data_IF_310542564270
#
_entry.id   IF_310542564270
#
_cell.length_a   1.000
_cell.length_b   1.000
_cell.length_c   1.000
_cell.angle_alpha   90.00
_cell.angle_beta   90.00
_cell.angle_gamma   90.00
#
_symmetry.space_group_name_H-M   'P 1'
#
loop_
_entity.id
_entity.type
_entity.pdbx_description
1 polymer ?
#
# COMPACT_ATOMS: atom_id res chain seq x y z
N UNK A 1 -21.65 -48.38 -15.48
CA UNK A 1 -22.09 -46.91 -14.38
C UNK A 1 -21.61 -46.88 -12.89
N UNK A 2 -19.96 -46.32 -13.40
CA UNK A 2 -18.96 -46.63 -12.06
C UNK A 2 -19.05 -45.43 -11.22
N UNK A 3 -20.04 -45.91 -10.01
CA UNK A 3 -20.32 -44.65 -8.67
C UNK A 3 -19.16 -44.57 -7.87
N UNK A 4 -17.98 -45.02 -8.33
CA UNK A 4 -16.86 -44.84 -7.42
C UNK A 4 -16.05 -43.61 -7.90
N UNK A 5 -16.24 -42.55 -9.10
CA UNK A 5 -15.58 -41.46 -9.06
C UNK A 5 -15.92 -40.41 -8.25
N UNK A 6 -17.07 -40.42 -7.07
CA UNK A 6 -17.62 -39.53 -6.63
C UNK A 6 -16.76 -38.98 -5.43
N UNK A 7 -16.31 -40.13 -4.39
CA UNK A 7 -15.72 -40.55 -2.69
C UNK A 7 -14.20 -39.31 -3.03
N UNK A 8 -13.54 -39.11 -4.24
CA UNK A 8 -12.32 -38.84 -4.10
C UNK A 8 -12.31 -37.66 -4.11
N UNK A 9 -13.41 -37.02 -4.50
CA UNK A 9 -13.67 -34.96 -4.85
C UNK A 9 -14.07 -34.75 -3.79
N UNK A 10 -14.82 -35.08 -2.33
CA UNK A 10 -14.98 -35.08 -0.93
C UNK A 10 -13.81 -34.44 -0.25
N UNK A 11 -13.01 -35.60 -0.24
CA UNK A 11 -11.68 -35.37 0.95
C UNK A 11 -10.39 -35.00 0.82
N UNK A 12 -10.34 -34.59 -0.97
CA UNK A 12 -9.71 -33.16 -1.66
C UNK A 12 -10.03 -32.23 -0.95
N UNK A 13 -11.08 -31.58 -0.71
CA UNK A 13 -11.94 -30.60 -0.74
C UNK A 13 -11.70 -29.75 0.74
N UNK A 14 -12.32 -31.44 1.73
CA UNK A 14 -11.69 -30.76 3.23
C UNK A 14 -10.33 -30.74 3.34
N UNK A 15 -9.08 -31.54 2.73
CA UNK A 15 -7.68 -31.43 2.90
C UNK A 15 -7.57 -29.95 2.42
N UNK A 16 -8.07 -29.35 1.56
CA UNK A 16 -7.52 -28.15 0.90
C UNK A 16 -8.14 -27.26 2.23
N UNK A 17 -9.49 -27.16 2.33
CA UNK A 17 -10.21 -26.15 3.42
C UNK A 17 -8.63 -26.10 4.92
N UNK A 18 -8.61 -27.34 5.06
CA UNK A 18 -8.33 -27.50 6.42
C UNK A 18 -6.75 -26.39 6.24
N UNK A 19 -6.00 -26.56 5.19
CA UNK A 19 -4.77 -26.42 5.00
C UNK A 19 -4.76 -24.58 4.61
N UNK A 20 -5.62 -23.93 3.98
CA UNK A 20 -6.04 -22.64 4.00
C UNK A 20 -6.46 -22.23 5.22
N UNK A 21 -7.43 -22.64 6.17
CA UNK A 21 -7.08 -22.03 7.34
C UNK A 21 -6.33 -22.28 8.40
N UNK A 22 -5.10 -23.01 8.10
CA UNK A 22 -4.07 -23.08 8.54
C UNK A 22 -3.17 -21.60 8.30
N UNK A 23 -3.25 -21.76 7.14
CA UNK A 23 -2.07 -20.73 6.35
C UNK A 23 -2.96 -18.87 6.93
N UNK A 24 -4.39 -19.27 6.85
CA UNK A 24 -4.94 -18.28 7.44
C UNK A 24 -4.44 -17.90 9.26
N UNK A 25 -4.22 -18.75 9.77
CA UNK A 25 -4.20 -18.55 11.06
C UNK A 25 -2.93 -18.37 11.39
N UNK A 26 -1.67 -18.89 11.21
CA UNK A 26 -0.37 -18.18 10.67
C UNK A 26 0.01 -17.18 10.16
N UNK A 27 -0.65 -16.32 9.11
CA UNK A 27 -0.77 -15.22 9.00
C UNK A 27 -1.20 -14.00 10.03
N UNK A 28 -2.46 -14.52 10.61
CA UNK A 28 -2.88 -13.83 11.27
C UNK A 28 -1.92 -13.84 12.90
N UNK A 29 -1.44 -14.68 13.36
CA UNK A 29 -0.07 -14.94 14.31
C UNK A 29 0.21 -14.07 14.37
N UNK A 30 1.80 -13.86 12.72
CA UNK A 30 2.27 -12.95 12.35
C UNK A 30 2.37 -11.54 12.61
N UNK A 31 1.27 -11.47 12.02
CA UNK A 31 0.24 -9.97 11.87
C UNK A 31 0.13 -9.25 13.56
N UNK A 32 -0.44 -10.58 14.45
CA UNK A 32 -0.58 -9.91 15.86
C UNK A 32 1.00 -9.69 16.65
N UNK A 33 2.11 -10.57 16.54
CA UNK A 33 3.19 -10.97 16.90
C UNK A 33 3.98 -9.45 16.51
N UNK A 34 3.81 -8.86 15.00
CA UNK A 34 4.47 -7.62 14.45
C UNK A 34 3.57 -6.55 15.37
N UNK A 35 2.48 -6.67 15.41
CA UNK A 35 1.40 -5.68 16.16
C UNK A 35 2.03 -5.29 17.78
N UNK A 36 2.12 -6.79 18.60
CA UNK A 36 2.93 -6.79 20.21
C UNK A 36 4.14 -5.81 19.50
N UNK A 37 4.75 -6.39 19.50
CA UNK A 37 6.29 -5.43 18.96
C UNK A 37 6.53 -4.19 18.37
N UNK A 38 5.48 -3.69 17.74
CA UNK A 38 5.16 -2.15 17.47
C UNK A 38 4.81 -1.98 18.74
N UNK A 39 3.83 -2.51 19.39
CA UNK A 39 3.36 -1.13 20.51
C UNK A 39 4.42 -1.51 21.79
N UNK A 40 5.67 -2.58 21.58
CA UNK A 40 6.19 -2.19 22.58
C UNK A 40 7.76 -1.91 22.00
N UNK A 41 7.45 -0.85 21.20
CA UNK A 41 8.48 0.10 20.50
C UNK A 41 9.36 -1.14 19.59
N UNK A 42 9.60 -2.19 19.67
CA UNK A 42 10.45 -3.21 19.21
C UNK A 42 10.70 -2.70 17.70
N UNK A 43 10.30 -2.06 16.88
CA UNK A 43 10.18 -1.74 15.58
C UNK A 43 10.90 -2.64 14.68
N UNK A 44 12.36 -2.89 14.75
CA UNK A 44 13.06 -3.75 13.89
C UNK A 44 12.32 -5.19 13.99
N UNK A 45 11.92 -6.09 14.88
CA UNK A 45 11.05 -7.30 14.92
C UNK A 45 9.62 -6.99 14.70
N UNK A 46 8.80 -5.67 14.53
CA UNK A 46 7.86 -5.85 14.16
C UNK A 46 8.04 -6.14 12.77
N UNK A 47 8.97 -5.15 11.84
CA UNK A 47 9.27 -5.29 10.62
C UNK A 47 9.63 -6.57 9.88
N UNK A 48 10.69 -7.26 10.63
CA UNK A 48 10.64 -8.61 10.37
C UNK A 48 9.51 -9.41 9.87
N UNK A 49 8.41 -9.36 11.44
CA UNK A 49 7.17 -10.30 11.47
C UNK A 49 6.30 -9.43 10.34
N UNK A 50 6.05 -8.21 10.29
CA UNK A 50 5.17 -8.03 9.10
C UNK A 50 5.57 -8.07 7.59
N UNK A 51 7.13 -8.14 7.18
CA UNK A 51 7.83 -8.72 5.84
C UNK A 51 7.53 -10.49 5.90
N UNK A 52 7.67 -10.98 6.97
CA UNK A 52 7.37 -13.08 6.91
C UNK A 52 6.04 -12.29 6.29
N UNK A 53 4.91 -12.08 7.24
CA UNK A 53 3.40 -12.08 7.04
C UNK A 53 2.99 -11.98 5.60
N UNK A 54 3.58 -10.53 5.38
CA UNK A 54 2.99 -10.23 3.29
C UNK A 54 3.92 -10.91 2.47
N UNK A 55 5.20 -11.84 2.61
CA UNK A 55 5.47 -12.65 1.77
C UNK A 55 5.06 -13.78 1.91
N UNK A 56 4.26 -14.69 3.30
CA UNK A 56 3.30 -15.54 3.12
C UNK A 56 2.03 -15.54 2.50
N UNK A 57 1.43 -14.10 3.09
CA UNK A 57 0.49 -14.01 1.87
C UNK A 57 0.70 -14.07 0.80
N UNK A 58 1.63 -13.59 0.08
CA UNK A 58 1.91 -13.58 -1.30
C UNK A 58 1.73 -14.97 -2.35
N UNK A 59 2.76 -15.94 -1.16
CA UNK A 59 3.06 -17.58 -1.82
C UNK A 59 0.94 -17.65 -1.87
N UNK A 60 1.05 -17.29 -1.35
CA UNK A 60 -0.54 -18.40 -0.67
C UNK A 60 -1.56 -17.53 -1.40
N UNK A 61 -1.43 -16.20 -2.59
CA UNK A 61 -2.02 -15.88 -3.49
C UNK A 61 -3.77 -14.62 -2.40
N UNK A 62 -2.99 -14.31 -1.44
CA UNK A 62 -4.09 -13.40 -0.68
C UNK A 62 -4.62 -12.28 -1.26
N UNK A 63 -5.29 -11.17 -1.12
CA UNK A 63 -5.70 -10.29 -2.11
C UNK A 63 -4.39 -9.43 -1.93
N UNK A 64 -3.94 -8.74 -3.26
CA UNK A 64 -2.51 -7.97 -3.27
C UNK A 64 -2.68 -6.69 -2.25
N UNK A 65 -4.27 -6.35 -2.02
CA UNK A 65 -4.38 -5.06 -1.29
C UNK A 65 -3.95 -5.73 0.71
N UNK A 66 -4.03 -6.32 0.61
CA UNK A 66 -3.82 -6.66 2.50
C UNK A 66 -2.08 -7.43 2.21
N UNK A 67 -1.70 -7.69 1.38
CA UNK A 67 -0.31 -8.07 1.06
C UNK A 67 0.58 -6.51 0.74
N UNK A 68 0.03 -6.00 0.26
CA UNK A 68 0.79 -4.38 -0.18
C UNK A 68 0.56 -3.42 1.39
N UNK A 69 0.02 -3.84 2.18
CA UNK A 69 -0.28 -3.11 3.75
C UNK A 69 0.47 -3.31 4.48
N UNK A 70 0.89 -5.11 4.56
CA UNK A 70 1.71 -5.80 5.83
C UNK A 70 3.23 -5.18 4.71
N UNK A 71 3.52 -4.87 3.49
CA UNK A 71 4.68 -4.21 3.85
C UNK A 71 4.96 -2.97 3.77
N UNK A 72 3.90 -1.62 3.92
CA UNK A 72 4.11 -0.59 3.94
C UNK A 72 4.19 -0.71 5.58
N UNK A 73 3.45 -1.64 6.34
CA UNK A 73 3.45 -1.55 7.91
C UNK A 73 4.73 -2.19 8.20
N UNK A 74 5.93 -3.29 7.59
CA UNK A 74 6.97 -3.09 7.88
C UNK A 74 7.73 -2.18 7.80
N UNK A 75 7.71 -1.18 6.59
CA UNK A 75 8.23 -0.57 5.94
C UNK A 75 8.52 0.74 7.17
N UNK A 76 7.19 1.40 7.60
CA UNK A 76 6.90 2.51 8.20
C UNK A 76 7.62 2.10 9.59
N UNK A 77 7.69 0.77 10.23
CA UNK A 77 8.52 0.13 11.32
C UNK A 77 10.11 0.46 11.45
N UNK A 78 10.61 0.01 9.69
CA UNK A 78 12.12 0.37 9.47
C UNK A 78 12.04 2.12 9.09
N UNK A 79 11.77 2.69 9.03
CA UNK A 79 11.64 4.11 9.48
C UNK A 79 11.49 4.81 10.55
N UNK A 80 10.89 4.21 11.06
CA UNK A 80 11.01 4.50 12.94
C UNK A 80 12.31 4.42 13.13
N UNK A 81 13.39 3.41 13.02
CA UNK A 81 14.65 3.06 13.21
C UNK A 81 15.71 3.74 11.52
N UNK A 82 15.60 4.34 10.99
CA UNK A 82 15.75 4.52 10.09
C UNK A 82 17.08 3.24 9.17
N UNK A 83 16.33 2.41 9.19
CA UNK A 83 16.49 1.07 8.50
C UNK A 83 16.28 1.27 6.96
N UNK A 84 17.21 0.89 5.70
CA UNK A 84 16.84 0.54 4.46
C UNK A 84 16.23 -0.22 4.20
N UNK A 85 15.94 -1.17 4.49
CA UNK A 85 15.37 -2.12 4.78
C UNK A 85 13.49 -1.79 4.42
N UNK A 86 13.62 -0.40 4.64
CA UNK A 86 12.15 0.11 4.21
C UNK A 86 12.19 0.18 2.74
N UNK A 87 12.85 0.75 1.72
CA UNK A 87 13.04 0.51 0.80
C UNK A 87 12.44 -0.16 -0.15
N UNK A 88 13.41 -1.76 0.66
CA UNK A 88 13.04 -2.92 -0.30
C UNK A 88 11.57 -3.45 0.12
N UNK A 89 11.01 -3.17 1.28
CA UNK A 89 9.21 -3.57 1.60
C UNK A 89 8.19 -2.25 0.34
N UNK A 90 8.63 -1.41 0.70
CA UNK A 90 8.03 -0.86 -0.93
C UNK A 90 8.43 -0.72 -2.11
N UNK A 91 9.40 -1.36 -2.79
CA UNK A 91 10.18 -1.97 -3.74
C UNK A 91 9.34 -3.40 -4.28
N UNK A 92 9.17 -4.26 -3.10
CA UNK A 92 8.23 -5.19 -2.78
C UNK A 92 6.75 -5.35 -3.09
N UNK A 93 6.34 -4.11 -2.78
CA UNK A 93 4.69 -3.75 -2.90
C UNK A 93 4.14 -3.07 -4.32
N UNK A 94 5.72 -2.32 -4.60
CA UNK A 94 5.30 -1.99 -6.36
C UNK A 94 5.45 -2.92 -7.16
N UNK A 95 6.16 -4.15 -7.13
CA UNK A 95 6.03 -5.30 -7.90
C UNK A 95 4.92 -5.91 -8.27
N UNK A 96 4.30 -5.78 -6.96
CA UNK A 96 2.87 -6.21 -6.86
C UNK A 96 1.59 -5.09 -7.94
N UNK A 97 1.97 -4.18 -7.93
CA UNK A 97 0.78 -3.06 -8.46
C UNK A 97 1.22 -3.55 -10.13
N UNK A 98 2.73 -3.69 -10.47
CA UNK A 98 3.10 -4.32 -11.71
C UNK A 98 2.51 -5.53 -12.12
N UNK A 99 2.97 -6.74 -11.24
CA UNK A 99 2.10 -7.67 -11.45
C UNK A 99 0.68 -8.03 -11.80
N UNK A 100 0.09 -7.04 -11.05
CA UNK A 100 -1.42 -6.96 -11.31
C UNK A 100 -1.80 -5.83 -12.28
N UNK A 101 -1.58 -5.24 -13.11
CA UNK A 101 -1.75 -4.47 -14.07
C UNK A 101 -1.96 -3.27 -13.42
N UNK A 102 -1.79 -2.67 -12.51
CA UNK A 102 -2.43 -1.24 -11.35
C UNK A 102 -0.93 -0.43 -11.23
N UNK A 103 -0.40 -0.30 -13.04
CA UNK A 103 0.54 0.66 -13.17
C UNK A 103 0.58 2.25 -12.56
N UNK A 104 -0.38 2.98 -12.90
CA UNK A 104 -0.69 4.09 -12.55
C UNK A 104 -0.36 4.54 -10.54
N UNK A 105 -1.14 3.27 -10.10
CA UNK A 105 -1.17 3.38 -8.15
C UNK A 105 0.32 3.03 -8.56
N UNK A 106 1.07 1.92 -9.08
CA UNK A 106 2.12 1.70 -8.39
C UNK A 106 3.06 3.27 -8.60
N UNK A 107 3.27 3.55 -9.78
CA UNK A 107 4.51 5.08 -10.25
C UNK A 107 3.99 5.94 -8.88
N UNK A 108 2.23 6.07 -8.54
CA UNK A 108 2.35 7.01 -7.98
C UNK A 108 2.61 7.36 -6.47
N UNK A 109 2.46 5.54 -5.96
CA UNK A 109 3.37 5.29 -5.07
C UNK A 109 4.78 5.21 -5.09
N UNK A 110 5.39 4.90 -5.89
CA UNK A 110 6.54 5.20 -6.19
C UNK A 110 7.66 6.91 -5.26
N UNK A 111 6.33 7.47 -5.87
CA UNK A 111 7.03 9.15 -6.02
C UNK A 111 6.41 9.38 -4.40
N UNK A 112 5.34 8.92 -3.93
CA UNK A 112 4.95 9.19 -2.30
C UNK A 112 6.06 8.39 -1.19
N UNK A 113 6.19 7.43 -1.72
CA UNK A 113 7.15 6.67 -0.65
C UNK A 113 8.74 6.84 -0.94
N UNK A 114 9.37 6.78 -2.07
CA UNK A 114 10.38 7.71 -2.01
C UNK A 114 10.78 9.27 -1.83
N UNK A 115 9.40 10.03 -1.22
CA UNK A 115 9.73 10.84 -0.18
C UNK A 115 9.69 10.70 0.88
N UNK A 116 8.88 9.95 1.38
CA UNK A 116 9.26 9.48 3.07
C UNK A 116 10.51 8.76 2.79
N UNK A 117 10.83 8.16 1.72
CA UNK A 117 12.25 7.69 2.31
C UNK A 117 13.63 8.60 2.22
N UNK A 118 13.30 9.67 1.18
CA UNK A 118 14.04 10.68 1.47
C UNK A 118 14.09 11.59 2.76
N UNK A 119 13.26 11.68 3.50
CA UNK A 119 12.77 12.48 4.72
C UNK A 119 13.50 12.22 5.96
N UNK A 120 12.46 10.29 6.41
CA UNK A 120 13.27 9.66 7.06
C UNK A 120 14.40 9.28 7.41
N UNK A 121 15.23 8.32 5.97
CA UNK A 121 16.33 7.47 5.91
C UNK A 121 17.73 8.31 6.36
N UNK A 122 18.73 7.73 6.68
CA UNK A 122 19.63 8.61 6.95
C UNK A 122 20.18 9.10 5.91
N UNK A 123 20.32 8.29 4.74
CA UNK A 123 20.81 8.40 3.28
C UNK A 123 19.57 8.72 2.56
N UNK A 124 19.54 10.06 2.21
CA UNK A 124 18.76 10.93 1.44
C UNK A 124 18.66 10.21 0.28
N UNK A 125 19.64 9.73 -0.41
CA UNK A 125 19.68 9.84 -1.58
C UNK A 125 18.30 8.11 -1.86
N UNK A 126 18.42 7.59 -1.25
CA UNK A 126 17.68 6.28 -1.04
C UNK A 126 16.13 6.67 -1.91
N UNK A 127 15.41 7.51 -1.36
CA UNK A 127 14.38 7.79 -2.15
C UNK A 127 14.90 7.74 -3.80
N UNK A 128 15.88 8.11 -4.31
CA UNK A 128 16.34 8.61 -5.91
C UNK A 128 15.54 7.16 -6.43
N UNK A 129 15.70 6.09 -5.27
CA UNK A 129 15.39 4.22 -6.19
C UNK A 129 14.16 4.55 -6.54
N UNK A 130 13.15 4.59 -6.14
CA UNK A 130 11.80 4.46 -6.08
C UNK A 130 11.46 5.73 -6.57
N UNK A 131 11.73 6.89 -6.69
CA UNK A 131 11.00 8.01 -8.20
C UNK A 131 12.03 7.32 -9.20
N UNK A 132 13.21 7.06 -9.45
CA UNK A 132 13.76 6.10 -10.57
C UNK A 132 12.67 4.99 -11.27
N UNK A 133 12.65 3.96 -10.51
CA UNK A 133 11.56 3.11 -10.65
C UNK A 133 10.23 3.47 -11.07
N UNK A 134 9.81 4.91 -10.32
CA UNK A 134 8.74 5.62 -10.91
C UNK A 134 8.67 5.93 -12.38
N UNK A 135 9.61 6.79 -12.87
CA UNK A 135 9.91 7.12 -14.59
C UNK A 135 10.21 5.76 -15.08
N UNK A 136 10.74 4.69 -14.91
CA UNK A 136 11.14 3.72 -15.71
C UNK A 136 9.46 2.99 -16.04
N UNK A 137 8.72 3.02 -14.74
CA UNK A 137 7.84 2.35 -14.94
C UNK A 137 6.60 3.11 -16.04
N UNK A 138 7.08 4.05 -15.76
CA UNK A 138 6.27 5.33 -16.98
C UNK A 138 6.38 4.98 -18.04
N UNK A 139 8.14 5.31 -18.45
CA UNK A 139 8.29 4.91 -19.85
C UNK A 139 8.15 3.40 -20.64
N UNK A 140 8.20 2.59 -19.63
CA UNK A 140 7.68 1.09 -19.93
C UNK A 140 6.53 1.38 -20.67
N UNK A 141 5.58 1.67 -20.24
CA UNK A 141 4.06 1.59 -20.17
C UNK A 141 3.11 3.23 -20.78
N UNK A 142 4.53 3.80 -21.64
CA UNK A 142 3.92 5.05 -22.69
C UNK A 142 3.30 5.95 -22.09
N UNK A 143 3.18 6.29 -20.25
CA UNK A 143 2.34 6.90 -19.77
C UNK A 143 2.95 8.47 -19.65
N UNK A 144 2.04 9.35 -20.38
CA UNK A 144 2.75 11.18 -19.78
C UNK A 144 3.06 11.36 -18.84
N UNK A 145 4.15 11.96 -18.36
CA UNK A 145 4.21 12.71 -17.17
C UNK A 145 3.30 14.09 -17.05
N UNK A 146 2.69 13.41 -16.51
CA UNK A 146 1.47 14.28 -15.31
C UNK A 146 2.05 14.74 -14.15
N UNK A 147 2.97 15.54 -14.67
CA UNK A 147 3.51 16.51 -13.04
C UNK A 147 2.10 17.44 -12.69
N UNK A 148 1.48 17.40 -11.56
CA UNK A 148 0.27 17.94 -11.03
C UNK A 148 1.14 19.58 -11.14
N UNK A 149 1.99 19.90 -11.04
CA UNK A 149 2.55 21.01 -11.07
C UNK A 149 2.71 21.54 -12.55
N UNK A 150 1.70 22.06 -13.40
CA UNK A 150 1.82 22.19 -14.83
C UNK A 150 1.47 23.52 -15.06
N UNK A 151 1.66 24.19 -14.02
CA UNK A 151 2.40 25.82 -14.23
C UNK A 151 2.75 26.38 -13.38
N UNK A 152 4.12 26.16 -13.25
CA UNK A 152 5.31 27.12 -12.60
C UNK A 152 5.34 28.32 -13.13
N UNK A 153 4.65 29.70 -12.56
CA UNK A 153 5.25 30.96 -13.41
C UNK A 153 6.43 31.32 -12.71
N UNK A 154 7.35 31.25 -13.01
CA UNK A 154 8.81 32.02 -12.52
C UNK A 154 8.78 33.19 -12.45
N UNK A 155 8.03 33.71 -13.54
CA UNK A 155 7.52 35.28 -13.05
C UNK A 155 7.91 35.80 -11.59
N UNK A 156 6.76 35.08 -10.84
CA UNK A 156 6.55 34.90 -9.19
C UNK A 156 7.92 34.94 -8.31
N UNK A 157 8.70 34.69 -8.99
CA UNK A 157 9.94 34.34 -8.23
C UNK A 157 11.22 35.10 -8.26
N UNK A 158 10.74 36.44 -9.41
CA UNK A 158 11.52 37.70 -8.99
C UNK A 158 11.79 38.80 -7.39
N UNK A 159 11.89 38.07 -6.68
CA UNK A 159 11.73 38.33 -5.86
C UNK A 159 13.55 38.86 -5.54
N UNK A 160 14.02 40.10 -5.62
CA UNK A 160 15.59 40.84 -5.26
C UNK A 160 15.63 40.38 -4.07
N UNK A 161 15.20 40.26 -3.40
CA UNK A 161 15.72 40.11 -1.52
C UNK A 161 15.57 39.04 -1.02
N UNK A 162 16.65 38.63 -0.54
CA UNK A 162 16.79 36.61 -0.05
C UNK A 162 15.89 36.60 0.81
N UNK A 163 15.48 37.67 1.93
CA UNK A 163 14.68 37.39 2.94
C UNK A 163 13.18 36.94 2.90
N UNK A 164 13.08 37.61 1.53
CA UNK A 164 11.54 37.11 1.29
C UNK A 164 11.39 36.00 0.23
N UNK A 165 12.54 35.48 -0.05
CA UNK A 165 12.82 34.12 -0.67
C UNK A 165 12.41 33.44 0.32
N UNK A 166 12.91 33.15 1.37
CA UNK A 166 12.74 32.37 2.04
C UNK A 166 11.41 32.39 2.89
N UNK A 167 10.63 33.23 3.25
CA UNK A 167 9.48 33.58 3.29
C UNK A 167 8.26 32.71 2.33
N UNK A 168 8.96 32.94 1.01
CA UNK A 168 8.19 32.53 0.12
C UNK A 168 8.10 30.82 0.15
N UNK A 169 9.26 30.72 0.15
CA UNK A 169 9.68 28.84 0.00
C UNK A 169 8.75 28.30 1.50
N UNK A 170 8.94 28.81 2.59
CA UNK A 170 7.82 28.15 3.29
C UNK A 170 6.45 28.22 2.93
N UNK A 171 6.16 29.61 2.68
CA UNK A 171 4.46 29.32 2.10
C UNK A 171 4.29 28.56 0.97
N UNK A 172 5.20 28.24 0.23
CA UNK A 172 5.27 26.90 -0.83
C UNK A 172 4.67 25.37 0.02
N UNK A 173 5.83 25.63 1.11
CA UNK A 173 5.89 24.22 1.50
C UNK A 173 4.54 23.75 2.07
N UNK A 174 3.98 24.66 2.88
CA UNK A 174 2.84 24.50 3.17
C UNK A 174 1.74 24.41 2.63
N UNK A 175 1.52 25.40 1.62
CA UNK A 175 0.65 25.05 0.41
C UNK A 175 0.85 23.71 -0.45
N UNK A 176 1.49 23.03 -0.65
CA UNK A 176 2.35 21.62 -1.18
C UNK A 176 1.75 20.74 -0.26
N UNK A 177 2.11 21.39 1.17
CA UNK A 177 1.58 20.41 2.78
C UNK A 177 -0.71 20.23 2.78
N UNK A 178 -0.46 21.44 2.35
CA UNK A 178 -2.24 21.74 1.96
C UNK A 178 -2.94 20.82 0.75
N UNK A 179 -1.64 20.77 -0.12
CA UNK A 179 -2.49 19.93 -1.43
C UNK A 179 -2.80 18.61 -1.60
N UNK A 180 -1.48 17.94 -0.59
CA UNK A 180 -1.25 16.56 0.10
C UNK A 180 -1.99 15.94 0.59
N UNK A 181 -2.26 17.13 1.32
CA UNK A 181 -3.34 16.65 2.46
C UNK A 181 -5.04 17.00 1.78
N UNK A 182 -5.77 17.82 0.87
CA UNK A 182 -6.55 17.62 0.39
C UNK A 182 -6.69 17.13 -0.76
N UNK A 183 -5.41 16.14 -1.39
CA UNK A 183 -5.50 14.86 -2.30
C UNK A 183 -5.69 13.90 -1.66
N UNK A 184 -4.80 14.07 -0.99
CA UNK A 184 -5.30 12.58 0.28
C UNK A 184 -6.87 12.63 1.03
N UNK A 185 -6.88 13.63 1.21
CA UNK A 185 -8.35 13.86 1.83
C UNK A 185 -9.51 13.62 0.32
N UNK A 186 -9.42 13.81 -0.29
CA UNK A 186 -9.95 13.22 -1.98
C UNK A 186 -10.07 11.84 -1.85
N UNK A 187 -8.99 11.58 -1.57
CA UNK A 187 -8.66 10.26 -1.96
C UNK A 187 -9.28 9.23 -1.00
N UNK A 188 -9.12 9.74 0.24
CA UNK A 188 -10.28 8.97 1.41
C UNK A 188 -11.57 9.41 1.15
N UNK A 189 -12.17 10.25 1.24
CA UNK A 189 -13.57 10.52 0.42
C UNK A 189 -14.17 9.03 -0.61
N UNK A 190 -13.18 9.26 -1.49
CA UNK A 190 -13.89 8.19 -2.50
C UNK A 190 -12.84 6.68 -1.58
N UNK A 191 -12.41 6.70 -1.14
CA UNK A 191 -12.42 5.30 -0.45
C UNK A 191 -13.35 4.58 0.25
N UNK A 192 -13.62 6.05 1.01
CA UNK A 192 -15.15 6.21 2.27
C UNK A 192 -16.35 5.78 1.42
N UNK A 193 -16.37 6.60 0.31
CA UNK A 193 -17.26 6.17 -0.05
C UNK A 193 -17.78 4.76 -1.31
N UNK A 194 -16.29 4.44 -1.65
CA UNK A 194 -16.53 3.00 -2.08
C UNK A 194 -16.70 1.62 -0.92
N UNK A 195 -16.30 2.33 0.26
CA UNK A 195 -16.36 1.27 1.28
C UNK A 195 -17.85 1.54 2.07
N UNK A 196 -18.78 2.48 2.11
CA UNK A 196 -20.07 2.97 2.51
C UNK A 196 -20.91 2.45 0.91
N UNK A 197 -20.63 2.29 -0.32
CA UNK A 197 -21.17 1.23 -1.75
C UNK A 197 -21.36 -0.50 -1.00
N UNK A 198 -20.08 -0.63 -0.82
CA UNK A 198 -19.77 -2.15 -0.36
C UNK A 198 -20.79 -2.40 0.51
N UNK A 199 -20.69 -1.89 1.87
CA UNK A 199 -21.33 -1.98 3.17
C UNK A 199 -23.04 -1.66 2.92
N UNK A 200 -23.65 -0.95 2.07
CA UNK A 200 -24.65 -0.58 1.68
C UNK A 200 -25.40 -2.47 0.41
N UNK A 201 -24.40 -2.43 -0.05
CA UNK A 201 -24.29 -4.57 -0.92
C UNK A 201 -24.32 -4.80 -0.14
N UNK A 202 -23.51 -5.11 0.53
CA UNK A 202 -23.75 -6.50 1.48
C UNK A 202 -24.93 -6.42 2.65
N UNK A 203 -25.39 -5.03 3.35
CA UNK A 203 -26.71 -5.45 3.51
C UNK A 203 -27.90 -5.47 3.30
N UNK A 204 -28.00 -5.20 1.51
CA UNK A 204 -29.07 -5.77 0.80
C UNK A 204 -29.11 -6.98 0.62
N UNK A 205 -28.01 -7.41 -0.11
CA UNK A 205 -27.73 -9.24 -0.03
C UNK A 205 -28.12 -10.08 0.83
N UNK A 206 -27.47 -9.59 2.50
CA UNK A 206 -28.13 -9.89 3.62
C UNK A 206 -29.57 -10.34 4.19
N UNK A 207 -30.54 -9.14 3.56
CA UNK A 207 -31.80 -8.93 3.80
C UNK A 207 -32.64 -10.35 2.24
N UNK A 208 -32.04 -10.05 1.51
CA UNK A 208 -32.36 -10.60 0.66
C UNK A 208 -32.11 -12.71 1.13
N UNK A 209 -31.15 -12.92 1.25
CA UNK A 209 -31.08 -14.27 2.02
C UNK A 209 -31.84 -14.70 2.80
N UNK A 210 -32.19 -13.66 4.29
CA UNK A 210 -32.57 -13.63 5.07
C UNK A 210 -34.17 -13.66 4.79
N UNK A 211 -34.84 -13.26 3.66
CA UNK A 211 -36.01 -13.30 2.87
C UNK A 211 -36.49 -14.96 2.15
N UNK A 212 -34.81 -15.37 1.25
CA UNK A 212 -35.57 -16.49 1.11
C UNK A 212 -35.37 -17.82 1.65
N UNK A 213 -34.86 -17.79 2.85
CA UNK A 213 -34.65 -18.60 4.04
C UNK A 213 -36.18 -18.76 4.67
N UNK A 214 -36.95 -17.79 4.83
CA UNK A 214 -37.89 -18.04 5.65
C UNK A 214 -39.64 -18.16 4.43
N UNK A 215 -38.92 -18.77 3.37
CA UNK A 215 -40.03 -19.55 2.30
C UNK A 215 -40.04 -20.98 2.58
#
# INVERSE_FOLDING_TARGET
>A
MDMHSGIKTEEKKIVTEAYLLKISDDCNSLINTANEHKRSSQFEKAGDAFVKAAELMHSHRYRNSTVIAAYEDAATCYLQIKDCRALACYLSAVDIFVKTEKIEEGIENCFIWGYKCGQELVDKNKGEELYKKGEDLRHEHGLPHSCVITHFDETQLEIEDDSKREQYLNELTELSMKLFADFALKRMKNFTVKFFIYVIYKIKCLKELQKNMKK
#
